data_IF_911858294450
#
_entry.id   IF_911858294450
#
_cell.length_a   1.000
_cell.length_b   1.000
_cell.length_c   1.000
_cell.angle_alpha   90.00
_cell.angle_beta   90.00
_cell.angle_gamma   90.00
#
_symmetry.space_group_name_H-M   'P 1'
#
loop_
_entity.id
_entity.type
_entity.pdbx_description
1 polymer ?
#
# COMPACT_ATOMS: atom_id res chain seq x y z
N UNK A 1 10.81 14.65 -0.72
CA UNK A 1 9.52 14.96 -1.63
C UNK A 1 9.23 14.50 -3.21
N UNK A 2 10.39 14.37 -3.82
CA UNK A 2 10.74 13.63 -5.22
C UNK A 2 10.38 12.21 -5.17
N UNK A 3 10.91 11.04 -3.99
CA UNK A 3 11.10 9.83 -3.94
C UNK A 3 9.85 9.35 -3.92
N UNK A 4 8.31 9.82 -3.52
CA UNK A 4 6.80 9.43 -3.22
C UNK A 4 6.77 10.09 -4.55
N UNK A 5 6.78 10.43 -5.24
CA UNK A 5 6.13 10.46 -6.76
C UNK A 5 6.30 9.62 -6.96
N UNK A 6 7.21 8.65 -7.21
CA UNK A 6 8.27 7.69 -8.31
C UNK A 6 7.61 6.31 -7.78
N UNK A 7 7.43 6.46 -6.22
CA UNK A 7 7.17 4.49 -5.93
C UNK A 7 5.38 4.42 -5.82
N UNK A 8 4.80 5.48 -5.53
CA UNK A 8 3.52 5.80 -5.68
C UNK A 8 2.67 5.32 -6.73
N UNK A 9 2.97 5.61 -7.79
CA UNK A 9 2.33 5.25 -9.35
C UNK A 9 1.80 3.69 -9.89
N UNK A 10 0.53 3.54 -10.30
CA UNK A 10 0.00 5.21 -11.20
C UNK A 10 -0.99 5.45 -9.75
N UNK A 11 -1.11 6.75 -10.40
CA UNK A 11 -2.13 7.60 -9.39
C UNK A 11 -3.98 7.27 -9.89
N UNK A 12 -4.53 7.73 -8.75
CA UNK A 12 -5.89 8.27 -8.95
C UNK A 12 -6.34 9.55 -10.72
N UNK A 13 -6.79 8.34 -11.34
CA UNK A 13 -7.32 9.39 -12.94
C UNK A 13 -5.54 9.66 -13.81
N UNK A 14 -4.88 8.58 -14.12
CA UNK A 14 -4.26 7.77 -14.93
C UNK A 14 -4.72 7.52 -15.56
N UNK A 15 -4.53 7.29 -16.79
CA UNK A 15 -5.48 6.42 -17.82
C UNK A 15 -5.61 5.23 -18.00
N UNK A 16 -4.97 4.70 -17.33
CA UNK A 16 -5.33 3.05 -17.19
C UNK A 16 -5.78 2.57 -15.45
N UNK A 17 -5.98 3.69 -14.86
CA UNK A 17 -6.30 3.12 -13.59
C UNK A 17 -7.88 2.67 -13.08
N UNK A 18 -8.31 1.29 -12.73
CA UNK A 18 -9.55 1.23 -12.56
C UNK A 18 -9.45 1.19 -10.87
N UNK A 19 -9.63 2.75 -10.13
CA UNK A 19 -9.59 3.06 -8.66
C UNK A 19 -10.58 1.68 -7.56
N UNK A 20 -11.60 1.56 -8.16
CA UNK A 20 -12.53 1.00 -7.49
C UNK A 20 -11.79 -0.13 -6.81
N UNK A 21 -11.26 -1.03 -6.71
CA UNK A 21 -10.59 -2.21 -6.48
C UNK A 21 -9.28 -2.09 -6.32
N UNK A 22 -8.53 -1.23 -6.38
CA UNK A 22 -6.85 -0.79 -5.94
C UNK A 22 -6.68 -1.76 -4.79
N UNK A 23 -7.11 -1.04 -4.21
CA UNK A 23 -6.86 -1.02 -2.50
C UNK A 23 -8.00 -1.77 -1.47
N UNK A 24 -7.38 -3.66 -1.54
CA UNK A 24 -8.26 -3.64 -0.74
C UNK A 24 -7.80 -4.27 0.61
N UNK A 25 -8.50 -4.42 1.93
CA UNK A 25 -7.90 -4.80 3.06
C UNK A 25 -8.30 -6.11 3.42
N UNK A 26 -8.06 -7.29 3.51
CA UNK A 26 -8.72 -8.37 4.29
C UNK A 26 -7.70 -8.86 5.92
N UNK A 27 -8.86 -8.97 6.83
CA UNK A 27 -8.66 -9.74 8.18
C UNK A 27 -8.07 -10.99 7.73
N UNK A 28 -7.02 -11.38 8.16
CA UNK A 28 -6.61 -13.03 8.12
C UNK A 28 -6.65 -13.72 9.56
N UNK A 29 -6.69 -12.84 10.74
CA UNK A 29 -6.83 -12.96 11.92
C UNK A 29 -7.10 -12.42 12.73
N UNK A 30 -7.64 -12.46 14.38
CA UNK A 30 -7.77 -11.23 14.83
C UNK A 30 -6.79 -10.43 15.18
N UNK A 31 -5.33 -10.52 14.72
CA UNK A 31 -3.79 -9.98 15.10
C UNK A 31 -3.51 -9.13 13.67
N UNK A 32 -4.02 -9.75 12.87
CA UNK A 32 -3.39 -9.40 11.68
C UNK A 32 -4.49 -9.27 10.26
N UNK A 33 -3.96 -8.12 9.43
CA UNK A 33 -4.59 -7.89 8.11
C UNK A 33 -3.71 -8.28 6.91
N UNK A 34 -3.97 -8.58 5.71
CA UNK A 34 -3.44 -8.20 4.42
C UNK A 34 -3.69 -6.87 3.82
N UNK A 35 -2.71 -6.26 3.29
CA UNK A 35 -3.44 -4.75 2.41
C UNK A 35 -2.80 -5.25 1.09
N UNK A 36 -3.91 -5.43 0.08
CA UNK A 36 -3.47 -5.62 -1.69
C UNK A 36 -4.01 -4.76 -2.20
N UNK A 37 -2.71 -4.26 -2.88
CA UNK A 37 -2.04 -3.13 -4.13
C UNK A 37 -2.94 -4.37 -5.81
N UNK A 38 -4.03 -4.78 -6.02
CA UNK A 38 -4.40 -5.30 -7.42
C UNK A 38 -3.97 -4.62 -8.12
N UNK A 39 -3.61 -3.42 -8.50
CA UNK A 39 -2.53 -2.87 -10.03
C UNK A 39 -1.38 -3.18 -9.56
N UNK A 40 -0.41 -3.66 -8.52
CA UNK A 40 0.82 -3.82 -8.43
C UNK A 40 1.09 -5.23 -8.16
N UNK A 41 0.21 -5.79 -8.00
CA UNK A 41 0.06 -7.59 -7.46
C UNK A 41 0.69 -7.88 -6.45
N UNK A 42 0.79 -6.55 -5.45
CA UNK A 42 1.85 -6.43 -4.27
C UNK A 42 0.53 -6.92 -3.04
N UNK A 43 0.81 -7.91 -1.85
CA UNK A 43 0.08 -8.54 -0.90
C UNK A 43 1.13 -7.96 0.27
N UNK A 44 0.86 -6.57 1.43
CA UNK A 44 1.50 -6.72 2.34
C UNK A 44 0.70 -7.26 3.94
N UNK A 45 1.50 -7.89 4.04
CA UNK A 45 0.72 -8.66 6.18
C UNK A 45 0.79 -6.76 7.06
N UNK A 46 0.06 -6.95 7.33
CA UNK A 46 -0.01 -5.48 8.62
C UNK A 46 -0.89 -6.21 10.10
N UNK A 47 -0.19 -6.04 10.86
CA UNK A 47 -0.68 -5.86 12.17
C UNK A 47 -1.71 -5.19 12.55
N UNK A 48 -3.03 -5.46 12.85
CA UNK A 48 -4.35 -5.18 13.57
C UNK A 48 -4.01 -4.25 14.52
N UNK A 49 -3.29 -3.83 15.17
CA UNK A 49 -2.35 -3.15 15.89
C UNK A 49 -2.10 -1.77 15.03
N UNK A 50 -1.26 -1.64 14.34
CA UNK A 50 -1.29 -0.97 13.41
C UNK A 50 -1.61 -0.16 12.20
N UNK A 51 -3.12 -0.47 11.83
CA UNK A 51 -4.16 0.04 11.48
C UNK A 51 -5.15 0.62 11.99
N UNK A 52 -4.50 0.83 13.66
CA UNK A 52 -5.68 1.25 14.99
C UNK A 52 -4.90 2.29 14.93
N UNK A 53 -3.34 2.57 14.50
CA UNK A 53 -2.57 3.20 14.94
C UNK A 53 -2.79 4.90 14.31
N UNK A 54 -3.24 6.02 14.77
CA UNK A 54 -3.86 7.17 14.00
C UNK A 54 -2.10 7.84 13.81
N UNK A 55 -1.18 7.59 14.73
CA UNK A 55 0.01 8.05 14.37
C UNK A 55 1.12 7.74 13.38
N UNK A 56 0.22 6.40 12.35
CA UNK A 56 0.90 5.47 11.12
C UNK A 56 0.81 6.76 9.84
N UNK A 57 1.75 7.16 9.33
CA UNK A 57 2.45 7.71 8.00
C UNK A 57 2.03 6.77 6.91
N UNK A 58 0.78 6.34 6.93
CA UNK A 58 0.32 5.46 5.88
C UNK A 58 0.66 5.61 4.44
N UNK A 59 0.98 6.91 4.17
CA UNK A 59 1.71 6.82 2.50
C UNK A 59 3.23 6.77 2.84
N UNK A 60 4.22 7.36 4.03
CA UNK A 60 5.24 6.51 4.23
C UNK A 60 5.47 5.45 3.83
N UNK A 61 4.62 4.80 4.64
CA UNK A 61 4.53 2.80 5.31
C UNK A 61 4.80 2.34 3.60
N UNK A 62 3.12 2.49 3.21
CA UNK A 62 3.49 1.91 1.46
C UNK A 62 4.26 2.55 0.21
N UNK A 63 4.67 3.73 0.98
CA UNK A 63 6.26 3.82 -0.25
C UNK A 63 7.14 2.86 -0.15
N UNK A 64 7.37 2.83 1.16
CA UNK A 64 8.45 2.18 1.44
C UNK A 64 8.48 0.42 0.77
N UNK A 65 6.89 0.53 1.05
CA UNK A 65 6.78 -1.31 0.78
C UNK A 65 6.69 -1.55 -0.90
N UNK A 66 6.57 -0.56 -1.65
CA UNK A 66 6.03 -0.73 -2.86
C UNK A 66 7.97 -0.28 -3.15
N UNK A 67 8.85 0.27 -2.67
CA UNK A 67 10.06 0.49 -2.84
C UNK A 67 10.94 -0.96 -2.46
N UNK A 68 10.75 -1.96 -1.57
CA UNK A 68 10.99 -3.31 -1.14
C UNK A 68 10.81 -3.85 -2.30
N UNK A 69 9.21 -4.05 -3.13
CA UNK A 69 9.11 -4.96 -3.70
C UNK A 69 9.27 -4.48 -5.18
N UNK A 70 9.69 -3.54 -5.26
CA UNK A 70 10.38 -3.16 -6.96
C UNK A 70 11.99 -3.42 -6.50
N UNK A 71 12.14 -3.80 -5.21
CA UNK A 71 14.27 -3.63 -5.18
C UNK A 71 14.69 -2.36 -5.21
N UNK A 72 13.89 -1.25 -5.43
CA UNK A 72 14.65 -0.06 -5.34
C UNK A 72 15.69 0.54 -4.30
N UNK A 73 16.79 1.07 -4.75
CA UNK A 73 17.57 1.65 -3.64
C UNK A 73 17.04 2.21 -2.37
#
# INVERSE_FOLDING_TARGET
AETFLQHGQPYPGDDHVQDEDRFLVYQISDTEHIIVDNMTDLDVPIPTAFLRDDTLDLIAWYSEQRRRALDLP
#
